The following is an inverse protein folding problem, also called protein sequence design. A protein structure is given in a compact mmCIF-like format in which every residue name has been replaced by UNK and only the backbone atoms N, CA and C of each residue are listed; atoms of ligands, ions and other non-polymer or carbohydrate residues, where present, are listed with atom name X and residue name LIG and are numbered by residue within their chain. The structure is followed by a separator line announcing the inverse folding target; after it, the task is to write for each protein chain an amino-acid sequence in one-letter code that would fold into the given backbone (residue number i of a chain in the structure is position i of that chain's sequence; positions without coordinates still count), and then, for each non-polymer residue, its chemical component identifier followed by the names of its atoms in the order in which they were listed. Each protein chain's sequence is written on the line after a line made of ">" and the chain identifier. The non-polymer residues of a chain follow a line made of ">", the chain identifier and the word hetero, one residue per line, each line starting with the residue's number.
data_IF_523364182105
#
_entry.id   IF_523364182105
#
_cell.length_a   1.000
_cell.length_b   1.000
_cell.length_c   1.000
_cell.angle_alpha   90.00
_cell.angle_beta   90.00
_cell.angle_gamma   90.00
#
_symmetry.space_group_name_H-M   'P 1'
#
loop_
_entity.id
_entity.type
_entity.pdbx_description
1 polymer ?
#
# COMPACT_ATOMS: atom_id res chain seq x y z
N UNK A 1 -0.97 1.54 12.59
CA UNK A 1 -0.91 1.98 10.96
C UNK A 1 -1.03 3.20 10.66
N UNK A 2 -0.21 4.51 10.07
CA UNK A 2 -0.78 5.20 9.42
C UNK A 2 -1.29 5.02 8.08
N UNK A 3 -2.46 5.95 7.79
CA UNK A 3 -3.04 5.94 6.07
C UNK A 3 -3.37 6.84 5.50
N UNK A 4 -2.87 7.26 4.26
CA UNK A 4 -3.19 8.52 3.32
C UNK A 4 -3.82 8.15 2.66
N UNK A 5 -4.90 8.76 1.43
CA UNK A 5 -5.33 8.31 0.17
C UNK A 5 -4.52 10.25 -0.51
N UNK A 6 -4.02 9.67 -1.58
CA UNK A 6 -3.74 11.06 -2.09
C UNK A 6 -4.96 10.47 -3.72
N UNK A 7 -5.50 11.55 -3.96
CA UNK A 7 -6.77 11.55 -5.21
C UNK A 7 -5.96 12.20 -6.50
N UNK A 8 -6.09 12.06 -7.28
CA UNK A 8 -5.73 12.62 -8.36
C UNK A 8 -4.54 12.98 -8.41
N UNK A 9 -2.97 12.50 -7.62
CA UNK A 9 -1.96 12.63 -7.37
C UNK A 9 -1.24 13.35 -8.60
N UNK A 10 -0.55 14.29 -8.37
CA UNK A 10 0.55 15.23 -9.36
C UNK A 10 1.28 14.50 -9.71
N UNK A 11 2.24 14.64 -11.18
CA UNK A 11 2.99 14.16 -11.89
C UNK A 11 4.33 14.23 -10.72
N UNK A 12 4.71 15.28 -10.05
CA UNK A 12 5.69 16.14 -9.17
C UNK A 12 5.25 14.70 -8.01
N UNK A 13 4.25 14.48 -7.60
CA UNK A 13 4.08 13.23 -6.55
C UNK A 13 4.16 12.05 -7.02
N UNK A 14 4.06 11.95 -8.24
CA UNK A 14 4.21 10.42 -8.64
C UNK A 14 5.68 10.25 -8.98
N UNK A 15 6.23 10.93 -9.17
CA UNK A 15 8.10 11.22 -9.59
C UNK A 15 8.98 10.67 -8.01
N UNK A 16 8.26 11.71 -7.41
CA UNK A 16 9.09 11.23 -5.85
C UNK A 16 8.37 10.02 -5.59
N UNK A 17 7.68 9.29 -5.87
CA UNK A 17 7.36 7.80 -5.49
C UNK A 17 8.18 6.61 -6.06
N UNK A 18 8.09 7.46 -8.01
CA UNK A 18 9.24 6.35 -8.76
C UNK A 18 10.14 6.30 -8.15
N UNK A 19 11.42 7.37 -7.94
CA UNK A 19 11.77 7.55 -7.09
C UNK A 19 12.62 6.84 -6.11
N UNK A 20 11.67 5.91 -5.01
CA UNK A 20 11.68 5.92 -3.87
C UNK A 20 11.15 4.25 -4.11
N UNK A 21 10.98 4.00 -5.05
CA UNK A 21 10.08 2.48 -5.64
C UNK A 21 11.32 1.99 -6.48
N UNK A 22 11.42 0.34 -6.75
CA UNK A 22 12.48 -0.58 -7.37
C UNK A 22 11.76 -0.11 -8.78
N UNK A 23 12.94 0.00 -9.86
CA UNK A 23 13.05 0.15 -10.99
C UNK A 23 11.95 -0.69 -11.77
N UNK A 24 11.63 -1.42 -11.61
CA UNK A 24 10.67 -2.44 -12.15
C UNK A 24 9.22 -2.23 -12.23
N UNK A 25 9.14 -1.34 -11.00
CA UNK A 25 7.28 -0.70 -10.75
C UNK A 25 6.73 0.51 -11.47
N UNK A 26 8.05 1.05 -12.15
CA UNK A 26 7.72 2.26 -12.37
C UNK A 26 6.82 2.23 -13.86
N UNK A 27 6.34 0.99 -14.48
CA UNK A 27 5.31 1.00 -15.30
C UNK A 27 4.11 0.86 -15.44
N UNK A 28 3.90 1.07 -13.79
CA UNK A 28 2.70 0.74 -13.12
C UNK A 28 1.62 2.04 -12.82
N UNK A 29 2.38 2.79 -12.94
CA UNK A 29 2.31 4.07 -13.06
C UNK A 29 1.27 5.21 -13.62
N UNK A 30 1.19 5.07 -14.55
CA UNK A 30 0.48 5.88 -15.77
C UNK A 30 -1.21 5.81 -15.55
N UNK A 31 -1.64 7.04 -15.56
CA UNK A 31 -3.02 7.46 -15.72
C UNK A 31 -3.93 6.57 -14.01
N UNK A 32 -3.14 6.47 -13.21
CA UNK A 32 -2.91 6.25 -11.62
C UNK A 32 -4.24 7.23 -11.19
N UNK A 33 -5.49 7.00 -10.61
CA UNK A 33 -6.56 7.58 -10.06
C UNK A 33 -6.53 8.12 -8.53
N UNK A 34 -5.58 7.12 -7.85
CA UNK A 34 -5.01 7.39 -6.62
C UNK A 34 -4.00 6.84 -6.05
N UNK A 35 -3.18 7.23 -4.50
CA UNK A 35 -1.94 6.41 -4.41
C UNK A 35 -2.94 6.45 -2.57
N UNK A 36 -2.57 4.86 -2.07
CA UNK A 36 -2.89 4.58 -1.08
C UNK A 36 -1.66 4.66 -0.15
N UNK A 37 -1.15 5.25 0.68
CA UNK A 37 0.14 5.18 1.56
C UNK A 37 -0.37 4.70 3.18
N UNK A 38 0.69 3.55 3.49
CA UNK A 38 0.61 3.06 4.44
C UNK A 38 1.68 2.23 5.26
N UNK A 39 1.85 3.03 6.07
CA UNK A 39 3.08 3.25 6.95
C UNK A 39 2.76 2.40 8.24
N UNK A 40 3.83 1.45 8.72
CA UNK A 40 3.76 0.45 10.07
C UNK A 40 4.83 -0.12 9.92
N UNK A 41 4.42 -0.88 10.93
CA UNK A 41 5.64 -2.39 11.37
C UNK A 41 5.93 -3.17 10.19
N UNK A 42 7.34 -3.51 9.89
CA UNK A 42 7.81 -4.15 8.63
C UNK A 42 6.83 -5.73 8.42
N UNK A 43 6.37 -6.18 9.56
CA UNK A 43 5.38 -7.53 9.71
C UNK A 43 4.19 -6.78 9.14
N UNK A 44 3.72 -5.88 10.13
CA UNK A 44 2.00 -5.31 9.72
C UNK A 44 2.01 -4.99 8.14
N UNK A 45 3.40 -4.36 7.24
CA UNK A 45 3.31 -3.96 6.25
C UNK A 45 3.36 -5.02 5.41
N UNK A 46 3.97 -5.75 6.11
CA UNK A 46 4.54 -7.14 4.41
C UNK A 46 2.51 -8.29 4.28
N UNK A 47 1.70 -8.21 5.89
CA UNK A 47 0.73 -8.62 5.69
C UNK A 47 -0.36 -7.21 5.23
N UNK A 48 0.00 -6.30 5.30
CA UNK A 48 -0.75 -5.18 4.70
C UNK A 48 -1.28 -5.37 3.15
N UNK A 49 0.46 -5.57 2.76
CA UNK A 49 0.67 -5.68 1.09
C UNK A 49 -0.37 -7.15 0.31
N UNK A 50 -0.43 -7.82 1.65
CA UNK A 50 -0.91 -9.18 0.49
C UNK A 50 -2.34 -9.03 0.60
N UNK A 51 -2.91 -8.14 1.84
CA UNK A 51 -4.42 -8.15 1.98
C UNK A 51 -4.53 -7.00 0.84
N UNK A 52 -3.76 -6.18 0.17
CA UNK A 52 -4.27 -4.92 -1.03
C UNK A 52 -3.87 -5.46 -1.82
N UNK A 53 -2.63 -6.70 -2.48
CA UNK A 53 -2.64 -7.00 -3.57
C UNK A 53 -3.56 -8.37 -4.16
N UNK A 54 -4.30 -8.70 -3.33
CA UNK A 54 -5.83 -9.56 -3.57
C UNK A 54 -6.81 -8.79 -3.61
N UNK A 55 -7.15 -7.40 -3.63
CA UNK A 55 -8.09 -6.36 -3.96
C UNK A 55 -8.32 -6.42 -5.60
N UNK A 56 -9.26 -6.30 -6.40
CA UNK A 56 -8.52 -5.93 -7.98
C UNK A 56 -8.78 -4.14 -8.21
N UNK A 57 -7.53 -4.68 -9.13
CA UNK A 57 -7.54 -3.09 -9.63
C UNK A 57 -6.78 -2.32 -8.81
N UNK A 58 -6.08 -2.66 -8.28
CA UNK A 58 -4.48 -2.43 -7.46
C UNK A 58 -3.37 -2.71 -7.57
N UNK A 59 -2.02 -2.15 -7.73
CA UNK A 59 -0.99 -2.82 -7.77
C UNK A 59 -0.27 -1.95 -6.15
N UNK A 60 1.02 -2.45 -5.45
CA UNK A 60 1.18 -2.82 -4.24
C UNK A 60 2.53 -2.53 -4.28
N UNK A 61 3.28 -1.15 -3.90
CA UNK A 61 4.47 -1.53 -4.24
C UNK A 61 5.32 -0.74 -2.14
N UNK A 62 6.46 -1.23 -2.31
CA UNK A 62 7.61 -1.25 -1.51
C UNK A 62 7.99 0.55 -1.47
N UNK A 63 8.02 1.52 -0.65
CA UNK A 63 8.19 2.62 -0.46
C UNK A 63 9.65 2.62 0.40
N UNK A 64 10.77 3.05 -0.58
CA UNK A 64 12.02 2.71 -0.12
C UNK A 64 12.23 3.87 0.49
N UNK A 65 12.97 4.13 1.74
CA UNK A 65 13.69 5.42 2.25
C UNK A 65 14.36 5.32 3.51
N UNK A 66 14.43 6.43 4.47
CA UNK A 66 15.53 6.28 5.65
C UNK A 66 14.30 5.91 6.90
N UNK A 67 13.46 5.34 6.74
CA UNK A 67 12.23 4.78 7.86
C UNK A 67 12.81 3.99 9.20
N UNK A 68 12.72 4.02 9.99
CA UNK A 68 13.50 3.69 11.53
C UNK A 68 12.93 2.32 11.69
N UNK A 69 14.38 1.21 11.62
CA UNK A 69 14.57 0.04 11.43
C UNK A 69 13.38 -0.47 11.10
N UNK A 70 12.15 -0.75 11.86
CA UNK A 70 11.03 -1.84 11.91
C UNK A 70 10.04 -0.81 11.49
N UNK A 71 10.27 0.44 10.65
CA UNK A 71 9.15 1.14 9.91
C UNK A 71 9.52 1.11 8.65
N UNK A 72 7.78 0.54 7.66
CA UNK A 72 8.62 0.81 6.26
C UNK A 72 6.96 1.38 5.84
N UNK A 73 7.09 1.48 3.79
CA UNK A 73 5.55 2.09 4.02
C UNK A 73 5.43 1.32 2.70
N UNK A 74 4.02 1.26 2.50
CA UNK A 74 3.85 0.81 1.05
C UNK A 74 2.42 1.48 0.08
N UNK A 75 2.84 1.39 -0.85
CA UNK A 75 2.03 2.28 -1.59
C UNK A 75 1.15 1.67 -2.54
N UNK A 76 -0.21 2.32 -2.67
CA UNK A 76 -1.35 1.18 -3.06
C UNK A 76 -1.70 2.03 -4.29
N UNK A 77 -1.48 1.67 -5.44
CA UNK A 77 -2.20 2.64 -6.97
C UNK A 77 -3.47 1.64 -7.20
N UNK A 78 -4.20 2.30 -8.11
CA UNK A 78 -4.86 2.21 -8.54
C UNK A 78 -6.17 3.06 -9.06
N UNK A 79 -7.38 3.32 -9.33
CA UNK A 79 -8.27 4.00 -9.31
C UNK A 79 -9.07 4.08 -7.97
N UNK A 80 -9.56 5.27 -7.62
CA UNK A 80 -9.97 5.64 -6.53
C UNK A 80 -11.01 4.60 -5.58
N UNK A 81 -12.02 4.21 -6.42
CA UNK A 81 -12.43 3.48 -5.74
C UNK A 81 -11.86 2.11 -5.06
N UNK A 82 -10.90 1.60 -6.44
CA UNK A 82 -10.03 0.43 -5.68
C UNK A 82 -9.10 0.74 -4.64
N UNK A 83 -8.80 1.85 -4.85
CA UNK A 83 -7.76 2.29 -3.34
C UNK A 83 -8.04 2.65 -2.45
N UNK A 84 -9.31 2.93 -2.14
CA UNK A 84 -10.58 3.21 -0.94
C UNK A 84 -10.66 1.86 -0.53
N UNK A 85 -11.34 1.02 -1.21
CA UNK A 85 -11.78 0.06 -1.03
C UNK A 85 -10.79 -1.42 -0.27
N UNK A 86 -8.98 -1.11 -1.14
CA UNK A 86 -8.10 -2.02 -0.29
C UNK A 86 -8.11 -1.33 0.73
N UNK A 87 -7.76 0.03 0.66
CA UNK A 87 -7.36 0.86 2.56
C UNK A 87 -8.54 0.36 3.54
N UNK A 88 -9.45 0.40 2.87
CA UNK A 88 -11.26 0.32 3.84
C UNK A 88 -10.54 -1.13 4.69
N UNK A 89 -10.69 -2.78 3.51
CA UNK A 89 -10.39 -4.20 4.16
C UNK A 89 -9.18 -3.94 5.41
N UNK A 90 -7.77 -3.32 5.02
CA UNK A 90 -6.44 -3.49 5.66
C UNK A 90 -6.95 -2.74 7.38
N UNK A 91 -8.02 -1.40 6.98
CA UNK A 91 -8.71 -0.96 8.26
C UNK A 91 -9.52 -1.84 8.94
N UNK A 92 -10.73 -2.75 8.73
CA UNK A 92 -11.74 -3.66 9.29
C UNK A 92 -10.68 -4.95 9.72
N UNK A 93 -9.73 -5.43 8.97
CA UNK A 93 -8.84 -6.35 9.80
C UNK A 93 -8.00 -5.65 11.16
N UNK A 94 -7.14 -4.48 10.56
CA UNK A 94 -6.72 -4.02 11.95
C UNK A 94 -7.71 -3.97 13.47
N UNK A 95 -8.99 -3.75 13.05
CA UNK A 95 -9.70 -3.47 13.85
C UNK A 95 -10.30 -4.67 15.00
N UNK A 96 -10.88 -5.55 13.60
CA UNK A 96 -10.75 -6.94 14.09
C UNK A 96 -10.04 -7.89 14.78
N UNK A 97 -8.66 -7.35 14.81
CA UNK A 97 -7.29 -8.06 15.71
C UNK A 97 -6.64 -9.18 14.91
N UNK A 98 -7.25 -9.14 13.41
CA UNK A 98 -6.85 -10.36 12.49
C UNK A 98 -5.80 -10.55 11.71
N UNK A 99 -5.00 -9.14 11.72
CA UNK A 99 -3.21 -9.19 11.58
C UNK A 99 -2.14 -10.72 12.27
N UNK A 100 -3.14 -11.32 12.22
CA UNK A 100 -2.84 -13.41 12.43
C UNK A 100 -2.76 -13.61 11.24
N UNK A 101 -1.63 -14.18 10.70
CA UNK A 101 -1.84 -15.14 9.78
C UNK A 101 -2.13 -16.30 10.28
N UNK A 102 -3.70 -16.20 9.87
CA UNK A 102 -4.38 -17.82 10.00
C UNK A 102 -3.98 -18.68 9.31
N UNK A 103 -2.58 -19.14 10.42
CA UNK A 103 -2.16 -20.54 10.07
C UNK A 103 -3.98 -21.41 10.05
N UNK A 104 -4.15 -21.80 8.91
CA UNK A 104 -5.08 -23.09 8.87
C UNK A 104 -4.56 -24.13 9.13
N UNK A 105 -4.97 -24.29 10.05
CA UNK A 105 -4.76 -25.75 10.50
C UNK A 105 -6.03 -26.27 9.91
N UNK A 106 -5.50 -26.93 8.59
CA UNK A 106 -6.47 -28.21 8.31
C UNK A 106 -5.13 -28.45 7.24
#
# INVERSE_FOLDING_TARGET
>A
MEFRIIKAPSAGTLDILKQRMKATAAAAMNGVGAVGLVQGRMIEMICAADMAEKAVGVTVEDVRGSCPQNMIMIAIFGDTASVESAIQEIRRKLEEGKIYVNRKTD
#
